data_IF_347693362515
#
_entry.id   IF_347693362515
#
_cell.length_a   1.000
_cell.length_b   1.000
_cell.length_c   1.000
_cell.angle_alpha   90.00
_cell.angle_beta   90.00
_cell.angle_gamma   90.00
#
_symmetry.space_group_name_H-M   'P 1'
#
loop_
_entity.id
_entity.type
_entity.pdbx_description
1 polymer ?
#
# COMPACT_ATOMS: atom_id res chain seq x y z
N UNK A 1 -9.06 30.36 -8.73
CA UNK A 1 -8.96 28.66 -8.61
C UNK A 1 -8.43 29.06 -7.43
N UNK A 2 -7.93 28.85 -5.96
CA UNK A 2 -7.55 28.77 -5.08
C UNK A 2 -6.52 27.49 -5.13
N UNK A 3 -5.66 27.18 -5.01
CA UNK A 3 -5.02 25.71 -4.82
C UNK A 3 -5.48 25.59 -3.57
N UNK A 4 -6.61 24.24 -3.31
CA UNK A 4 -6.30 23.28 -2.65
C UNK A 4 -5.18 23.01 -1.70
N UNK A 5 -4.55 23.03 -0.24
CA UNK A 5 -3.51 22.90 0.22
C UNK A 5 -3.37 21.30 0.25
N UNK A 6 -1.91 21.37 -0.10
CA UNK A 6 -1.92 19.79 -0.52
C UNK A 6 -1.86 18.90 1.01
N UNK A 7 -2.92 18.15 0.91
CA UNK A 7 -3.16 16.96 2.12
C UNK A 7 -1.23 16.38 2.27
N UNK A 8 -0.87 16.26 1.81
CA UNK A 8 0.16 15.68 1.70
C UNK A 8 2.16 15.84 0.84
N UNK A 9 3.10 15.65 1.75
CA UNK A 9 3.59 16.46 0.94
C UNK A 9 4.88 15.26 0.19
N UNK A 10 5.22 14.75 -0.93
CA UNK A 10 6.53 13.93 -1.29
C UNK A 10 7.77 14.14 -0.88
N UNK A 11 8.37 13.59 -0.63
CA UNK A 11 9.52 14.08 0.41
C UNK A 11 10.50 13.04 -0.81
N UNK A 12 11.90 13.32 -1.54
CA UNK A 12 12.41 12.69 -2.23
C UNK A 12 14.13 12.69 -1.97
N UNK A 13 14.55 11.36 -1.76
CA UNK A 13 15.86 11.19 -1.37
C UNK A 13 16.43 9.67 -1.34
N UNK A 14 17.22 9.38 -0.60
CA UNK A 14 18.01 7.92 -0.02
C UNK A 14 17.90 8.51 1.11
N UNK A 15 17.05 7.03 2.05
CA UNK A 15 16.71 7.26 3.39
C UNK A 15 18.54 6.70 3.85
N UNK A 16 18.60 7.46 5.48
CA UNK A 16 19.76 6.87 5.92
C UNK A 16 19.60 5.01 6.37
N UNK A 17 20.88 4.76 6.80
CA UNK A 17 20.67 3.57 7.37
C UNK A 17 19.74 3.31 8.66
N UNK A 18 20.05 4.42 9.48
CA UNK A 18 18.92 4.64 10.56
C UNK A 18 17.49 4.50 9.88
N UNK A 19 17.29 5.73 9.15
CA UNK A 19 15.49 5.45 9.13
C UNK A 19 15.60 4.00 8.35
N UNK A 20 16.05 3.54 7.69
CA UNK A 20 15.88 2.60 7.36
C UNK A 20 15.39 1.30 7.82
N UNK A 21 16.54 1.00 8.74
CA UNK A 21 16.16 0.41 10.36
C UNK A 21 15.12 0.82 11.05
N UNK A 22 15.09 2.13 11.47
CA UNK A 22 13.41 2.24 11.98
C UNK A 22 12.65 1.89 11.12
N UNK A 23 12.40 2.06 10.12
CA UNK A 23 10.75 1.65 9.32
C UNK A 23 10.51 -0.13 9.33
N UNK A 24 11.66 -0.67 8.95
CA UNK A 24 11.95 -2.05 8.97
C UNK A 24 11.20 -2.21 10.40
N UNK A 25 12.25 -1.63 11.67
CA UNK A 25 11.29 -1.97 13.13
C UNK A 25 10.43 -1.44 12.90
N UNK A 26 9.59 -0.63 13.02
CA UNK A 26 8.18 -0.01 12.91
C UNK A 26 7.13 -1.16 11.82
N UNK A 27 7.32 -1.89 10.90
CA UNK A 27 6.65 -2.50 10.48
C UNK A 27 6.46 -3.84 10.84
N UNK A 28 7.62 -4.35 11.60
CA UNK A 28 7.85 -5.86 12.16
C UNK A 28 6.78 -5.50 13.58
N UNK A 29 7.38 -4.87 14.27
CA UNK A 29 6.36 -4.17 15.47
C UNK A 29 4.76 -4.17 15.13
N UNK A 30 4.03 -3.72 14.36
CA UNK A 30 2.78 -3.48 13.83
C UNK A 30 2.44 -4.68 13.20
N UNK A 31 2.99 -5.40 12.72
CA UNK A 31 2.69 -6.48 12.10
C UNK A 31 2.76 -7.79 12.88
N UNK A 32 3.86 -7.62 14.18
CA UNK A 32 3.33 -8.76 15.04
C UNK A 32 2.20 -8.85 15.48
N UNK A 33 1.20 -10.06 15.56
CA UNK A 33 -0.17 -10.15 15.65
C UNK A 33 -0.48 -10.25 17.41
N UNK A 34 -1.38 -8.84 18.17
CA UNK A 34 -1.57 -9.08 19.30
C UNK A 34 -3.28 -9.53 19.39
N UNK A 35 -3.42 -11.08 19.09
CA UNK A 35 -4.21 -11.73 19.01
C UNK A 35 -4.78 -11.34 17.63
N UNK A 36 -5.37 -12.93 16.59
CA UNK A 36 -5.88 -12.32 15.67
C UNK A 36 -7.47 -11.40 15.28
N UNK A 37 -7.31 -10.62 15.22
CA UNK A 37 -8.50 -9.44 14.71
C UNK A 37 -9.66 -10.37 13.88
N UNK A 38 -10.19 -10.43 13.89
CA UNK A 38 -11.67 -10.73 13.39
C UNK A 38 -10.86 -10.76 11.84
N UNK A 39 -11.81 -11.41 10.58
CA UNK A 39 -11.24 -11.05 9.42
C UNK A 39 -11.73 -9.98 8.59
N UNK A 40 -11.59 -8.76 8.43
CA UNK A 40 -12.02 -7.55 7.69
C UNK A 40 -12.61 -8.03 6.61
N UNK A 41 -13.44 -7.67 6.52
CA UNK A 41 -14.09 -7.49 5.11
C UNK A 41 -13.60 -7.08 3.84
N UNK A 42 -13.56 -8.02 2.90
CA UNK A 42 -12.76 -7.56 1.79
C UNK A 42 -12.85 -6.78 0.85
N UNK A 43 -12.03 -5.64 0.40
CA UNK A 43 -11.73 -4.64 -0.32
C UNK A 43 -11.96 -4.99 -1.61
N UNK A 44 -12.73 -4.22 -2.51
CA UNK A 44 -13.29 -4.44 -3.67
C UNK A 44 -11.45 -4.48 -4.47
N UNK A 45 -10.76 -3.66 -4.28
CA UNK A 45 -9.03 -4.23 -4.78
C UNK A 45 -8.95 -5.19 -4.56
N UNK A 46 -8.57 -5.76 -3.14
CA UNK A 46 -8.04 -6.97 -2.51
C UNK A 46 -8.53 -8.37 -3.55
N UNK A 47 -10.02 -8.05 -3.73
CA UNK A 47 -10.94 -9.00 -5.09
C UNK A 47 -10.22 -8.54 -6.19
N UNK A 48 -9.94 -7.90 -6.79
CA UNK A 48 -9.36 -7.15 -8.22
C UNK A 48 -8.07 -8.43 -8.36
N UNK A 49 -7.61 -8.69 -7.00
CA UNK A 49 -5.96 -9.62 -7.38
C UNK A 49 -6.02 -10.54 -7.67
N UNK A 50 -7.49 -11.19 -7.53
CA UNK A 50 -7.69 -12.92 -7.27
C UNK A 50 -7.45 -13.36 -8.92
N UNK A 51 -7.02 -14.15 -9.38
CA UNK A 51 -6.93 -14.76 -11.06
C UNK A 51 -8.65 -15.38 -10.48
N UNK A 52 -9.20 -14.53 -12.06
CA UNK A 52 -10.65 -14.48 -12.27
C UNK A 52 -11.23 -14.10 -13.19
N UNK A 53 -10.34 -13.14 -13.88
CA UNK A 53 -11.06 -12.26 -14.83
C UNK A 53 -9.82 -11.77 -16.21
N UNK A 54 -9.51 -11.60 -16.92
CA UNK A 54 -9.02 -11.11 -18.11
C UNK A 54 -9.19 -9.61 -18.49
N UNK A 55 -9.78 -8.90 -17.60
CA UNK A 55 -10.36 -7.20 -17.88
C UNK A 55 -10.06 -6.73 -16.98
N UNK A 56 -9.43 -6.60 -15.71
CA UNK A 56 -9.39 -6.13 -14.89
C UNK A 56 -7.79 -4.88 -15.02
N UNK A 57 -7.59 -3.98 -14.23
CA UNK A 57 -7.20 -2.49 -14.14
C UNK A 57 -5.34 -3.69 -14.40
N UNK A 58 -5.27 -4.46 -14.27
CA UNK A 58 -3.78 -5.25 -14.97
C UNK A 58 -3.67 -5.59 -16.18
N UNK A 59 -4.98 -5.55 -17.17
CA UNK A 59 -4.51 -5.91 -18.41
C UNK A 59 -4.42 -4.91 -19.21
N UNK A 60 -4.49 -3.26 -18.47
CA UNK A 60 -4.79 -2.28 -18.89
C UNK A 60 -3.14 -1.78 -19.62
N UNK A 61 -2.06 -2.45 -18.84
CA UNK A 61 -0.89 -2.40 -19.55
C UNK A 61 -0.25 -3.16 -20.57
N UNK A 62 -1.36 -4.39 -20.71
CA UNK A 62 -0.86 -5.11 -21.57
C UNK A 62 -0.66 -4.80 -23.39
N UNK A 63 0.23 -5.31 -23.60
CA UNK A 63 -0.40 -5.07 -25.04
C UNK A 63 -1.58 -5.62 -26.44
N UNK A 64 -2.20 -4.77 -26.76
CA UNK A 64 -3.24 -5.62 -27.91
C UNK A 64 -3.05 -6.24 -28.69
#
# INVERSE_FOLDING_TARGET
MSAEEPLFRVVRGVPTAEELAALVGAIIVRTRPAAAPAPAAESAWARSGRPGGSRGWRAAGLPR
#
